data_IF_306442754883
#
_entry.id   IF_306442754883
#
_cell.length_a   1.000
_cell.length_b   1.000
_cell.length_c   1.000
_cell.angle_alpha   90.00
_cell.angle_beta   90.00
_cell.angle_gamma   90.00
#
_symmetry.space_group_name_H-M   'P 1'
#
loop_
_entity.id
_entity.type
_entity.pdbx_description
1 polymer ?
#
# COMPACT_ATOMS: atom_id res chain seq x y z
N UNK A 1 13.32 33.33 67.64
CA UNK A 1 13.38 31.45 67.06
C UNK A 1 12.83 31.78 65.60
N UNK A 2 13.45 31.90 64.85
CA UNK A 2 12.85 31.86 63.21
C UNK A 2 12.68 30.40 62.50
N UNK A 3 11.78 29.95 62.18
CA UNK A 3 11.82 28.53 61.29
C UNK A 3 11.87 29.00 59.85
N UNK A 4 13.07 27.92 59.44
CA UNK A 4 13.48 28.50 58.22
C UNK A 4 12.29 27.17 57.42
N UNK A 5 11.32 27.62 56.91
CA UNK A 5 10.69 26.24 55.87
C UNK A 5 11.46 26.19 54.33
N UNK A 6 11.76 24.86 54.21
CA UNK A 6 12.55 23.91 53.30
C UNK A 6 11.20 23.55 51.97
N UNK A 7 11.33 24.17 51.53
CA UNK A 7 10.44 23.72 50.47
C UNK A 7 10.86 22.88 48.91
N UNK A 8 10.56 21.69 49.53
CA UNK A 8 11.33 20.62 48.58
C UNK A 8 10.41 21.23 46.89
N UNK A 9 11.14 21.58 45.64
CA UNK A 9 10.66 21.46 44.69
C UNK A 9 11.44 19.67 44.02
N UNK A 10 9.82 19.33 43.66
CA UNK A 10 10.12 17.67 43.30
C UNK A 10 10.28 18.37 41.91
N UNK A 11 11.79 17.93 41.36
CA UNK A 11 11.04 18.12 39.64
C UNK A 11 10.88 16.91 39.25
N UNK A 12 9.55 16.97 38.46
CA UNK A 12 9.19 15.76 37.54
C UNK A 12 10.15 15.87 36.53
N UNK A 13 10.99 14.85 36.69
CA UNK A 13 11.48 14.62 34.86
C UNK A 13 10.47 13.53 34.36
N UNK A 14 9.73 13.89 33.40
CA UNK A 14 9.01 13.19 32.80
C UNK A 14 10.28 12.79 31.30
N UNK A 15 10.68 11.95 31.81
CA UNK A 15 10.90 11.16 31.00
C UNK A 15 10.13 10.19 29.33
N UNK A 16 10.10 11.24 28.89
CA UNK A 16 9.70 11.34 27.32
C UNK A 16 10.10 9.53 26.81
N UNK A 17 9.33 8.67 27.21
CA UNK A 17 9.95 7.10 26.19
C UNK A 17 9.83 7.81 24.83
N UNK A 18 11.09 7.68 23.94
CA UNK A 18 10.57 7.80 22.97
C UNK A 18 11.03 6.81 22.75
N UNK A 19 9.85 5.43 21.86
CA UNK A 19 9.38 4.30 21.91
C UNK A 19 9.86 4.72 19.97
N UNK A 20 10.83 3.77 19.97
CA UNK A 20 11.64 3.60 18.92
C UNK A 20 10.27 2.56 17.85
N UNK A 21 10.49 3.51 16.21
CA UNK A 21 9.16 3.19 15.70
C UNK A 21 9.59 1.54 15.48
N UNK A 22 7.41 1.51 15.04
CA UNK A 22 7.63 -0.13 15.56
C UNK A 22 8.30 -0.47 13.64
N UNK A 23 8.44 -1.97 13.48
CA UNK A 23 9.05 -2.46 12.22
C UNK A 23 8.21 -3.73 12.36
N UNK A 24 7.78 -3.87 10.74
CA UNK A 24 7.64 -5.52 10.74
C UNK A 24 8.46 -6.34 11.36
N UNK A 25 8.02 -7.49 11.58
CA UNK A 25 9.12 -8.79 11.18
C UNK A 25 9.75 -8.57 9.86
N UNK A 26 10.74 -9.49 9.76
CA UNK A 26 11.56 -9.89 8.55
C UNK A 26 10.60 -10.88 7.48
N UNK A 27 10.24 -10.68 6.49
CA UNK A 27 9.45 -11.41 5.53
C UNK A 27 10.56 -12.31 4.20
N UNK A 28 10.53 -13.68 4.36
CA UNK A 28 11.33 -14.38 3.68
C UNK A 28 10.26 -14.77 2.12
N UNK A 29 9.15 -13.73 1.99
CA UNK A 29 8.72 -14.20 0.43
C UNK A 29 8.84 -12.63 -0.06
N UNK A 30 8.37 -12.79 -1.20
CA UNK A 30 7.82 -11.21 -2.23
C UNK A 30 6.20 -11.72 -2.57
N UNK A 31 5.43 -12.04 -1.76
CA UNK A 31 4.19 -12.22 -2.56
C UNK A 31 3.41 -10.82 -1.46
N UNK A 32 2.65 -10.61 -2.82
CA UNK A 32 1.32 -9.04 -2.47
C UNK A 32 0.36 -9.54 -2.48
N UNK A 33 0.05 -9.44 -1.82
CA UNK A 33 -1.64 -10.18 -1.53
C UNK A 33 -2.56 -8.36 -1.96
N UNK A 34 -3.35 -9.30 -3.48
CA UNK A 34 -4.10 -8.00 -4.02
C UNK A 34 -5.40 -7.78 -3.86
N UNK A 35 -6.17 -6.62 -2.94
CA UNK A 35 -6.68 -6.26 -2.08
C UNK A 35 -7.01 -7.53 -1.05
N UNK A 36 -5.92 -7.21 -0.36
CA UNK A 36 -5.79 -8.35 1.02
C UNK A 36 -5.79 -10.01 0.37
N UNK A 37 -5.69 -10.51 -0.69
CA UNK A 37 -5.83 -11.58 -1.17
C UNK A 37 -7.25 -12.13 -0.98
N UNK A 38 -8.35 -11.16 -0.99
CA UNK A 38 -10.12 -11.29 -1.24
C UNK A 38 -10.59 -11.94 -2.44
N UNK A 39 -10.11 -12.29 -3.51
CA UNK A 39 -10.47 -13.38 -3.91
C UNK A 39 -10.02 -14.91 -3.91
N UNK A 40 -8.82 -15.09 -3.44
CA UNK A 40 -8.66 -16.20 -3.25
C UNK A 40 -9.33 -16.98 -1.41
N UNK A 41 -9.80 -15.69 -0.68
CA UNK A 41 -10.16 -16.04 0.33
C UNK A 41 -11.59 -15.63 0.75
N UNK A 42 -12.21 -15.35 -0.77
CA UNK A 42 -13.88 -15.35 -0.74
C UNK A 42 -14.73 -14.09 -0.08
N UNK A 43 -13.55 -13.14 0.61
CA UNK A 43 -13.66 -12.16 1.54
C UNK A 43 -13.65 -10.52 0.38
N UNK A 44 -14.33 -9.87 0.89
CA UNK A 44 -14.70 -8.44 0.34
C UNK A 44 -13.17 -7.65 0.04
N UNK A 45 -12.83 -7.23 -0.93
CA UNK A 45 -11.64 -6.54 -1.74
C UNK A 45 -11.40 -5.61 -0.64
N UNK A 46 -10.62 -5.08 -0.40
CA UNK A 46 -10.11 -4.46 1.18
C UNK A 46 -10.58 -4.12 2.25
N UNK A 47 -11.05 -5.53 2.79
CA UNK A 47 -11.77 -5.58 3.73
C UNK A 47 -10.62 -5.49 4.92
N UNK A 48 -11.17 -5.23 5.92
CA UNK A 48 -10.04 -5.71 7.21
C UNK A 48 -9.74 -7.32 7.24
N UNK A 49 -11.07 -7.85 6.78
CA UNK A 49 -11.12 -9.54 7.14
C UNK A 49 -10.12 -9.98 6.05
N UNK A 50 -10.08 -9.77 4.95
CA UNK A 50 -8.72 -10.25 3.30
C UNK A 50 -7.87 -9.38 4.05
N UNK A 51 -7.28 -8.05 4.70
CA UNK A 51 -5.69 -7.85 5.30
C UNK A 51 -5.23 -8.81 6.29
N UNK A 52 -6.54 -9.41 7.11
CA UNK A 52 -6.08 -10.56 7.72
C UNK A 52 -5.28 -11.87 7.42
N UNK A 53 -6.49 -11.96 6.02
CA UNK A 53 -6.31 -13.33 5.76
C UNK A 53 -4.46 -13.34 5.25
N UNK A 54 -4.22 -12.27 4.94
CA UNK A 54 -2.59 -11.92 4.01
C UNK A 54 -1.72 -11.62 5.08
N UNK A 55 -2.43 -11.42 5.99
CA UNK A 55 -1.29 -10.89 7.63
C UNK A 55 -1.24 -12.96 7.95
N UNK A 56 -2.64 -13.75 7.99
CA UNK A 56 -2.10 -14.93 8.16
C UNK A 56 -1.33 -16.19 7.31
N UNK A 57 -1.06 -16.03 6.08
CA UNK A 57 -0.47 -16.10 5.18
C UNK A 57 0.91 -15.54 5.12
N UNK A 58 1.21 -14.74 6.07
CA UNK A 58 2.95 -13.91 6.22
C UNK A 58 2.99 -13.27 4.83
N UNK A 59 2.25 -12.98 4.15
CA UNK A 59 2.43 -12.12 2.91
C UNK A 59 3.77 -11.04 3.09
N UNK A 60 4.67 -11.30 2.20
CA UNK A 60 5.21 -9.37 2.12
C UNK A 60 4.55 -8.18 2.13
N UNK A 61 3.56 -8.15 1.22
CA UNK A 61 2.36 -7.30 2.09
C UNK A 61 1.25 -7.55 1.61
N UNK A 62 0.29 -6.50 2.31
CA UNK A 62 -1.30 -6.47 1.48
C UNK A 62 -1.44 -5.24 0.78
N UNK A 63 -2.21 -5.48 -0.38
CA UNK A 63 -2.21 -4.26 -1.26
C UNK A 63 -3.69 -3.35 -0.86
N UNK A 64 -3.57 -2.44 -0.90
CA UNK A 64 -5.21 -2.21 -1.16
C UNK A 64 -5.02 -0.49 -1.80
N UNK A 65 -6.06 -0.03 -1.94
CA UNK A 65 -7.08 0.99 -3.10
C UNK A 65 -7.03 2.14 -1.93
N UNK A 66 -6.50 3.26 -2.30
CA UNK A 66 -6.81 4.36 -1.18
C UNK A 66 -7.48 5.32 -2.35
N UNK A 67 -8.72 6.26 -1.73
CA UNK A 67 -9.15 7.13 -2.11
C UNK A 67 -9.15 8.90 -1.01
N UNK A 68 -8.79 10.26 -0.85
CA UNK A 68 -9.01 11.00 -0.61
C UNK A 68 -10.32 11.74 -0.26
N UNK A 69 -11.07 11.91 0.68
CA UNK A 69 -12.23 12.17 1.32
C UNK A 69 -12.32 13.66 1.09
N UNK A 70 -13.46 14.64 1.59
CA UNK A 70 -13.96 16.16 1.43
C UNK A 70 -13.63 16.77 2.48
N UNK A 71 -13.46 15.80 3.57
CA UNK A 71 -13.30 16.07 5.12
C UNK A 71 -11.57 15.40 5.44
N UNK A 72 -11.02 15.75 4.55
CA UNK A 72 -9.63 15.10 4.83
C UNK A 72 -9.30 14.23 5.35
N UNK A 73 -10.09 13.21 5.18
CA UNK A 73 -9.67 11.91 5.39
C UNK A 73 -9.15 10.76 4.32
N UNK A 74 -8.67 9.43 4.44
CA UNK A 74 -8.43 8.24 3.73
C UNK A 74 -9.54 7.57 4.01
N UNK A 75 -10.44 6.95 2.80
CA UNK A 75 -11.27 5.94 2.59
C UNK A 75 -10.31 4.41 2.13
N UNK A 76 -10.21 3.44 2.27
CA UNK A 76 -9.69 2.09 1.72
C UNK A 76 -10.90 1.68 1.04
N UNK A 77 -10.82 1.36 -0.14
CA UNK A 77 -11.79 0.63 -0.90
C UNK A 77 -11.31 1.06 -2.61
N UNK A 78 -12.07 0.37 -3.07
CA UNK A 78 -11.93 -0.06 -4.66
C UNK A 78 -13.05 0.81 -5.46
N UNK A 79 -13.29 2.14 -6.07
CA UNK A 79 -13.81 2.73 -6.71
C UNK A 79 -14.74 2.00 -7.44
N UNK A 80 -16.12 2.30 -8.14
CA UNK A 80 -16.22 1.40 -9.30
C UNK A 80 -15.71 2.41 -10.81
N UNK A 81 -16.40 2.26 -11.80
CA UNK A 81 -15.74 2.33 -13.25
C UNK A 81 -16.11 3.98 -13.38
N UNK A 82 -17.20 4.65 -12.47
CA UNK A 82 -17.31 6.09 -12.40
C UNK A 82 -16.74 6.57 -11.56
N UNK A 83 -15.66 5.99 -10.51
CA UNK A 83 -14.62 6.45 -9.64
C UNK A 83 -15.38 6.83 -8.50
N UNK A 84 -16.74 5.88 -8.43
CA UNK A 84 -17.53 6.11 -7.14
C UNK A 84 -17.79 5.01 -5.93
N UNK A 85 -17.72 5.12 -4.73
CA UNK A 85 -17.47 4.09 -3.93
C UNK A 85 -19.36 4.17 -2.81
N UNK A 86 -19.48 2.90 -3.18
CA UNK A 86 -20.96 3.18 -2.93
C UNK A 86 -22.56 4.20 -3.33
N UNK A 87 -21.57 4.37 -4.57
CA UNK A 87 -22.38 5.41 -4.97
C UNK A 87 -22.30 6.71 -5.18
N UNK A 88 -21.14 7.25 -4.39
CA UNK A 88 -20.81 8.54 -4.01
C UNK A 88 -18.98 8.72 -4.21
N UNK A 89 -18.95 10.08 -4.45
CA UNK A 89 -17.78 10.21 -5.13
C UNK A 89 -16.56 10.67 -3.83
N UNK A 90 -15.60 10.17 -3.34
CA UNK A 90 -14.98 10.02 -2.34
C UNK A 90 -14.62 11.86 -2.28
N UNK A 91 -13.97 12.34 -3.19
CA UNK A 91 -13.39 14.00 -3.16
C UNK A 91 -14.91 14.82 -2.88
N UNK A 92 -16.32 14.52 -3.01
CA UNK A 92 -17.47 15.25 -2.66
C UNK A 92 -18.08 14.90 -0.90
N UNK A 93 -17.61 13.75 -0.56
CA UNK A 93 -18.36 13.23 0.53
C UNK A 93 -17.24 13.49 1.81
N UNK A 94 -17.95 12.93 2.49
CA UNK A 94 -17.01 12.53 3.91
C UNK A 94 -16.85 11.14 3.93
N UNK A 95 -15.81 10.59 5.34
CA UNK A 95 -15.57 9.13 5.51
C UNK A 95 -16.98 8.62 5.97
N UNK A 96 -17.27 10.25 7.12
CA UNK A 96 -19.06 9.38 7.37
C UNK A 96 -19.91 9.16 6.51
N UNK A 97 -19.69 9.82 5.40
CA UNK A 97 -20.72 9.67 4.59
C UNK A 97 -21.06 8.63 3.41
N UNK A 98 -19.91 8.18 2.93
CA UNK A 98 -19.36 6.90 2.53
C UNK A 98 -19.61 5.62 3.18
N UNK A 99 -19.24 5.79 4.25
CA UNK A 99 -19.82 4.77 5.53
C UNK A 99 -20.88 4.21 5.57
N UNK A 100 -22.18 5.40 5.68
CA UNK A 100 -23.56 5.50 6.18
C UNK A 100 -23.85 4.95 4.60
N UNK A 101 -23.22 5.15 3.69
CA UNK A 101 -24.02 4.77 1.99
C UNK A 101 -24.29 3.32 1.62
N UNK A 102 -23.23 2.58 2.34
CA UNK A 102 -22.88 1.29 2.69
C UNK A 102 -22.10 0.18 2.71
N UNK A 103 -22.42 -1.09 3.23
CA UNK A 103 -21.62 -1.83 3.62
C UNK A 103 -20.51 -2.95 2.88
N UNK A 104 -19.75 -3.24 3.11
CA UNK A 104 -18.99 -4.23 2.42
C UNK A 104 -19.82 -5.79 2.74
N UNK A 105 -20.16 -6.74 1.37
CA UNK A 105 -20.72 -7.65 1.36
C UNK A 105 -20.74 -9.07 2.53
N UNK A 106 -19.54 -9.16 3.42
CA UNK A 106 -19.49 -9.04 4.90
C UNK A 106 -20.17 -8.86 6.27
N UNK A 107 -20.80 -7.36 5.74
CA UNK A 107 -21.08 -6.25 6.67
C UNK A 107 -20.37 -5.25 7.18
N UNK A 108 -18.94 -5.91 7.08
CA UNK A 108 -18.02 -4.56 7.43
C UNK A 108 -18.27 -3.41 7.09
N UNK A 109 -18.33 -2.33 7.84
CA UNK A 109 -17.91 -0.80 7.17
C UNK A 109 -16.55 -1.07 6.51
N UNK A 110 -16.83 0.24 5.26
CA UNK A 110 -15.77 0.56 5.10
C UNK A 110 -14.37 1.12 5.76
N UNK A 111 -13.39 0.33 5.68
CA UNK A 111 -12.17 1.01 6.52
C UNK A 111 -11.43 2.40 6.26
N UNK A 112 -11.67 3.35 6.98
CA UNK A 112 -10.31 4.46 7.01
C UNK A 112 -9.26 3.85 6.70
N UNK A 113 -8.21 4.53 6.63
CA UNK A 113 -6.80 4.36 6.51
C UNK A 113 -6.32 4.12 7.75
N UNK A 114 -6.05 4.38 8.78
CA UNK A 114 -6.55 4.60 10.25
C UNK A 114 -6.29 3.32 11.05
N UNK A 115 -7.58 2.52 10.37
CA UNK A 115 -8.19 1.47 10.69
C UNK A 115 -7.45 0.33 10.16
N UNK A 116 -6.85 0.79 8.87
CA UNK A 116 -6.53 -0.62 7.88
C UNK A 116 -4.88 -0.57 8.78
N UNK A 117 -4.07 0.60 8.89
CA UNK A 117 -2.85 0.58 9.58
C UNK A 117 -2.71 -0.23 10.89
N UNK A 118 -3.56 0.92 11.72
CA UNK A 118 -4.00 -0.30 13.03
C UNK A 118 -4.07 -1.70 12.88
N UNK A 119 -4.83 -2.29 12.35
CA UNK A 119 -5.14 -3.98 11.85
C UNK A 119 -3.42 -4.35 11.32
N UNK A 120 -2.96 -3.76 10.09
CA UNK A 120 -1.13 -4.46 10.00
C UNK A 120 -0.49 -4.52 10.94
N UNK A 121 -0.04 -3.02 11.50
CA UNK A 121 0.81 -2.98 12.94
C UNK A 121 0.10 -3.69 13.71
N UNK A 122 -1.16 -4.51 13.92
CA UNK A 122 -1.52 -5.11 15.16
C UNK A 122 -0.48 -6.54 15.36
N UNK A 123 -0.07 -7.05 16.67
CA UNK A 123 1.04 -8.45 16.38
C UNK A 123 -0.74 -9.56 16.23
N UNK A 124 0.32 -10.93 15.72
CA UNK A 124 -0.66 -12.17 15.17
C UNK A 124 0.20 -13.02 16.49
N UNK A 125 -0.49 -13.57 17.35
CA UNK A 125 -0.30 -14.71 17.93
C UNK A 125 1.08 -14.25 19.03
N UNK A 126 1.17 -13.00 19.60
CA UNK A 126 1.90 -12.49 20.37
C UNK A 126 3.39 -11.96 19.31
N UNK A 127 3.29 -12.00 17.86
CA UNK A 127 4.94 -11.42 17.02
C UNK A 127 4.00 -10.75 16.18
N UNK A 128 4.62 -9.47 15.86
CA UNK A 128 5.01 -8.48 14.91
C UNK A 128 4.71 -9.77 13.74
N UNK A 129 3.74 -8.68 13.01
CA UNK A 129 3.39 -9.29 11.36
C UNK A 129 4.58 -8.99 10.46
N UNK A 130 4.94 -9.84 9.76
CA UNK A 130 6.01 -9.22 8.35
C UNK A 130 5.26 -8.23 7.56
N UNK A 131 3.60 -8.48 7.56
CA UNK A 131 2.78 -7.72 6.38
C UNK A 131 3.31 -6.08 6.61
N UNK A 132 3.25 -5.89 5.24
CA UNK A 132 3.60 -4.39 5.02
C UNK A 132 2.14 -3.74 4.50
N UNK A 133 1.49 -2.67 4.28
CA UNK A 133 0.91 -2.12 3.38
C UNK A 133 1.00 -1.54 1.85
N UNK A 134 0.45 -1.76 1.19
CA UNK A 134 1.37 -1.02 -0.37
C UNK A 134 -0.26 -0.15 -0.43
N UNK A 135 0.08 0.98 -0.75
CA UNK A 135 -1.44 1.82 -0.64
C UNK A 135 -1.08 2.49 -2.23
N UNK A 136 -2.36 1.46 -2.92
CA UNK A 136 -2.22 2.06 -3.96
C UNK A 136 -2.73 3.87 -4.31
N UNK A 137 -2.56 4.68 -4.58
CA UNK A 137 -3.10 6.04 -5.27
C UNK A 137 -3.60 5.71 -6.84
N UNK A 138 -4.90 6.18 -6.83
CA UNK A 138 -5.41 5.40 -7.73
C UNK A 138 -5.59 6.50 -8.54
N UNK A 139 -5.89 6.64 -10.06
CA UNK A 139 -6.30 7.56 -10.74
C UNK A 139 -7.73 7.70 -10.79
N UNK A 140 -7.96 8.91 -10.86
CA UNK A 140 -9.63 9.61 -10.54
C UNK A 140 -9.60 10.40 -12.47
N UNK A 141 -10.68 9.68 -12.88
CA UNK A 141 -10.82 10.08 -14.52
C UNK A 141 -12.22 10.26 -14.80
N UNK A 142 -12.88 10.33 -14.06
CA UNK A 142 -14.58 10.47 -13.87
C UNK A 142 -15.23 11.37 -12.84
N UNK A 143 -16.16 12.11 -13.56
CA UNK A 143 -16.39 12.46 -14.55
C UNK A 143 -15.34 13.11 -15.49
N UNK A 144 -14.26 13.80 -15.26
CA UNK A 144 -13.41 14.53 -15.54
C UNK A 144 -12.13 14.28 -14.52
N UNK A 145 -10.67 14.46 -15.21
CA UNK A 145 -9.54 13.75 -14.66
C UNK A 145 -9.30 14.41 -13.08
N UNK A 146 -9.43 14.33 -12.43
CA UNK A 146 -8.96 14.57 -10.62
C UNK A 146 -7.60 14.72 -10.32
N UNK A 147 -6.66 14.96 -10.83
CA UNK A 147 -5.14 14.80 -10.34
C UNK A 147 -4.40 15.53 -9.13
N UNK A 148 -5.27 16.75 -8.73
CA UNK A 148 -5.02 16.79 -7.24
C UNK A 148 -5.74 16.04 -5.92
N UNK A 149 -7.07 15.89 -6.53
CA UNK A 149 -8.13 15.15 -5.12
C UNK A 149 -7.23 13.61 -5.26
N UNK A 150 -6.65 13.04 -6.42
CA UNK A 150 -5.46 11.61 -6.63
C UNK A 150 -4.42 11.69 -5.54
N UNK A 151 -3.90 12.96 -5.68
CA UNK A 151 -2.39 12.94 -4.95
C UNK A 151 -2.42 13.69 -3.53
N UNK A 152 -4.19 14.35 -3.46
CA UNK A 152 -4.30 14.55 -1.72
C UNK A 152 -4.30 13.20 -1.06
N UNK A 153 -4.76 11.86 -1.86
CA UNK A 153 -4.94 10.86 -0.86
C UNK A 153 -3.58 10.61 -0.50
N UNK A 154 -2.18 10.32 -1.36
CA UNK A 154 -0.85 10.53 -0.99
C UNK A 154 -0.74 11.05 0.13
N UNK A 155 -0.60 12.79 -0.11
CA UNK A 155 -0.50 13.87 1.14
C UNK A 155 -0.72 13.25 2.68
N UNK A 156 -2.20 13.44 2.24
CA UNK A 156 -3.17 12.48 3.60
C UNK A 156 -2.48 11.17 4.28
N UNK A 157 -2.22 10.35 3.26
CA UNK A 157 -1.85 9.09 3.71
C UNK A 157 -0.43 9.17 4.45
N UNK A 158 0.67 9.89 4.08
CA UNK A 158 1.79 10.36 4.58
C UNK A 158 1.78 10.79 5.73
N UNK A 159 0.78 11.71 6.50
CA UNK A 159 0.33 12.59 7.54
C UNK A 159 0.17 11.49 8.61
N UNK A 160 -1.41 10.67 8.15
CA UNK A 160 -1.65 9.66 8.92
C UNK A 160 -0.71 8.57 9.35
N UNK A 161 -0.12 8.59 8.34
CA UNK A 161 1.66 6.90 8.66
C UNK A 161 2.14 7.48 9.52
N UNK A 162 2.76 9.04 9.33
CA UNK A 162 3.71 9.82 10.63
C UNK A 162 2.87 9.82 11.91
N UNK A 163 1.85 9.85 12.03
CA UNK A 163 1.14 10.15 13.26
C UNK A 163 0.97 8.79 14.09
N UNK A 164 0.56 8.18 12.98
CA UNK A 164 0.83 6.88 13.83
C UNK A 164 1.87 6.10 13.87
N UNK A 165 3.18 6.55 13.70
CA UNK A 165 4.69 6.00 13.44
C UNK A 165 4.65 4.77 12.63
N UNK A 166 4.12 4.66 11.24
CA UNK A 166 3.47 3.29 10.39
C UNK A 166 4.98 3.42 9.49
N UNK A 167 5.64 4.20 9.09
CA UNK A 167 6.43 4.59 7.93
C UNK A 167 7.49 3.40 7.82
N UNK A 168 7.29 2.68 8.72
CA UNK A 168 8.15 0.96 8.45
C UNK A 168 7.30 0.14 8.13
N UNK A 169 6.16 0.56 7.95
CA UNK A 169 4.52 -0.85 7.21
C UNK A 169 3.78 -0.64 6.02
N UNK A 170 4.60 0.40 5.36
CA UNK A 170 3.80 1.31 4.45
C UNK A 170 4.22 1.82 3.28
N UNK A 171 4.05 0.77 2.05
CA UNK A 171 5.19 1.70 0.78
C UNK A 171 3.94 1.95 -0.01
N UNK A 172 4.05 3.09 -0.61
CA UNK A 172 2.79 3.77 -2.12
C UNK A 172 3.44 2.82 -3.19
N UNK A 173 2.46 2.36 -4.06
CA UNK A 173 2.06 1.93 -5.60
C UNK A 173 1.36 3.62 -5.86
N UNK A 174 1.95 4.40 -7.26
CA UNK A 174 1.03 5.25 -7.97
C UNK A 174 0.96 4.75 -8.96
N UNK A 175 -0.01 5.33 -9.36
CA UNK A 175 -0.79 5.57 -10.93
C UNK A 175 -0.12 5.80 -12.37
N UNK A 176 -0.05 5.68 -13.64
CA UNK A 176 1.04 5.71 -14.84
C UNK A 176 0.79 7.23 -14.75
N UNK A 177 -0.38 8.10 -14.17
CA UNK A 177 -1.01 9.74 -14.76
C UNK A 177 0.47 10.22 -14.21
N UNK A 178 1.78 10.90 -14.58
CA UNK A 178 2.70 11.40 -14.68
C UNK A 178 2.64 12.33 -13.73
N UNK A 179 1.55 13.00 -13.73
CA UNK A 179 1.32 14.57 -12.83
C UNK A 179 0.69 14.23 -11.04
N UNK A 180 -0.05 12.93 -11.33
CA UNK A 180 -0.24 12.53 -9.99
C UNK A 180 0.76 11.78 -9.39
N UNK A 181 1.57 10.86 -10.09
CA UNK A 181 2.90 10.21 -9.75
C UNK A 181 3.91 11.82 -9.38
N UNK A 182 4.06 12.61 -9.85
CA UNK A 182 4.83 13.72 -9.45
C UNK A 182 4.69 14.14 -7.84
N UNK A 183 3.21 14.47 -7.97
CA UNK A 183 2.91 14.82 -6.48
C UNK A 183 3.28 14.43 -5.69
N UNK A 184 2.74 13.42 -5.81
CA UNK A 184 2.50 11.98 -4.90
C UNK A 184 4.23 11.52 -4.15
N UNK A 185 5.37 11.78 -5.32
CA UNK A 185 6.27 11.57 -5.26
C UNK A 185 6.84 12.58 -3.87
N UNK A 186 6.52 13.60 -4.36
CA UNK A 186 6.91 14.36 -3.64
C UNK A 186 6.75 14.26 -1.82
N UNK A 187 5.39 14.26 -2.11
CA UNK A 187 4.80 14.14 -0.59
C UNK A 187 5.61 12.89 0.06
N UNK A 188 5.51 11.67 -0.75
CA UNK A 188 6.64 10.36 -0.25
C UNK A 188 7.49 10.52 0.08
N UNK A 189 8.66 11.00 -0.93
CA UNK A 189 9.73 11.70 -0.33
C UNK A 189 9.82 12.35 1.24
N UNK A 190 9.27 13.34 0.92
CA UNK A 190 9.45 14.49 1.93
C UNK A 190 8.96 13.31 3.73
N UNK A 191 8.22 12.82 3.34
CA UNK A 191 8.07 11.28 4.35
C UNK A 191 9.25 10.44 4.62
N UNK A 192 9.81 10.04 3.74
CA UNK A 192 10.46 9.31 3.58
C UNK A 192 9.80 7.69 3.27
N UNK A 193 9.11 8.02 2.85
CA UNK A 193 7.72 6.43 2.24
C UNK A 193 8.66 5.86 0.94
N UNK A 194 8.98 5.00 0.36
CA UNK A 194 9.15 4.23 -0.41
C UNK A 194 7.93 4.44 -1.44
N UNK A 195 7.73 5.12 -2.77
CA UNK A 195 6.73 4.96 -3.98
C UNK A 195 6.91 4.45 -5.33
N UNK A 196 6.50 3.73 -5.50
CA UNK A 196 6.55 2.90 -7.37
C UNK A 196 5.91 3.81 -7.97
N UNK A 197 6.25 3.74 -9.23
CA UNK A 197 5.56 4.32 -10.82
C UNK A 197 4.97 3.10 -11.20
N UNK A 198 3.31 2.83 -11.71
CA UNK A 198 2.96 2.13 -12.48
C UNK A 198 2.87 2.09 -13.64
N UNK A 199 4.08 3.13 -14.41
CA UNK A 199 3.87 3.18 -15.72
C UNK A 199 4.48 2.17 -16.78
N UNK A 200 4.02 1.69 -17.69
CA UNK A 200 4.60 0.98 -18.82
C UNK A 200 5.80 1.35 -19.41
N UNK A 201 6.46 1.84 -19.14
CA UNK A 201 7.92 2.49 -20.04
C UNK A 201 9.08 2.69 -19.54
N UNK A 202 9.63 2.48 -20.68
CA UNK A 202 11.23 1.96 -20.40
C UNK A 202 11.77 2.31 -19.16
N UNK A 203 12.96 1.73 -18.87
CA UNK A 203 14.05 2.04 -17.29
C UNK A 203 14.57 3.44 -17.57
N UNK A 204 14.66 4.04 -18.57
CA UNK A 204 15.23 5.39 -18.80
C UNK A 204 14.31 6.29 -18.26
N UNK A 205 13.34 6.16 -18.70
CA UNK A 205 12.31 7.19 -18.17
C UNK A 205 12.14 7.40 -16.62
N UNK A 206 12.51 5.95 -16.18
CA UNK A 206 12.61 5.97 -14.33
C UNK A 206 13.57 6.94 -13.83
N UNK A 207 15.16 6.84 -14.54
CA UNK A 207 16.28 7.14 -14.32
C UNK A 207 15.63 8.76 -14.72
N UNK A 208 15.70 9.27 -15.92
CA UNK A 208 15.48 10.78 -16.06
C UNK A 208 14.36 11.34 -15.48
N UNK A 209 13.46 10.79 -14.66
CA UNK A 209 12.82 11.16 -13.04
C UNK A 209 13.30 10.91 -12.11
N UNK A 210 14.43 10.38 -11.62
CA UNK A 210 14.74 9.89 -10.51
C UNK A 210 14.16 9.11 -9.14
N UNK A 211 12.69 8.39 -10.26
CA UNK A 211 12.20 7.16 -9.52
C UNK A 211 13.36 6.05 -9.58
N UNK A 212 12.92 5.06 -8.56
CA UNK A 212 13.91 3.78 -8.19
C UNK A 212 13.15 2.85 -8.04
N UNK A 213 11.75 3.25 -8.28
CA UNK A 213 10.98 1.77 -8.22
C UNK A 213 9.98 1.49 -9.63
N UNK A 214 9.43 0.63 -10.07
CA UNK A 214 8.41 0.39 -11.24
C UNK A 214 7.38 -0.74 -10.41
N UNK A 215 6.17 -0.92 -10.83
CA UNK A 215 5.43 -1.51 -10.22
C UNK A 215 4.88 -1.52 -11.54
N UNK A 216 4.87 -2.90 -12.64
CA UNK A 216 4.69 -3.14 -13.64
C UNK A 216 3.27 -3.92 -13.87
N UNK A 217 2.21 -3.84 -14.93
CA UNK A 217 1.29 -4.83 -15.41
C UNK A 217 2.26 -5.94 -15.93
N UNK A 218 2.11 -7.39 -15.51
CA UNK A 218 2.58 -8.40 -16.53
C UNK A 218 2.54 -8.32 -17.84
N UNK A 219 1.64 -7.40 -18.48
CA UNK A 219 1.04 -7.30 -19.87
C UNK A 219 2.62 -6.66 -20.56
N UNK A 220 3.42 -6.07 -19.87
CA UNK A 220 4.48 -5.38 -20.46
C UNK A 220 5.99 -5.98 -20.19
N UNK A 221 5.56 -7.21 -19.38
CA UNK A 221 7.06 -7.80 -19.59
C UNK A 221 6.63 -9.20 -20.04
N UNK A 222 5.66 -10.30 -19.62
CA UNK A 222 5.30 -11.50 -20.17
C UNK A 222 3.66 -12.07 -19.44
N UNK A 223 3.04 -12.30 -20.35
CA UNK A 223 1.69 -12.79 -20.17
C UNK A 223 0.91 -14.30 -20.80
N UNK A 224 0.69 -14.99 -20.18
CA UNK A 224 0.28 -16.08 -21.14
C UNK A 224 0.99 -16.87 -22.53
N UNK A 225 2.45 -17.18 -22.08
CA UNK A 225 3.30 -17.42 -22.55
C UNK A 225 3.83 -16.39 -23.55
N UNK A 226 3.66 -15.33 -23.68
CA UNK A 226 4.13 -14.01 -24.61
C UNK A 226 5.04 -12.95 -23.62
N UNK A 227 6.22 -12.85 -24.36
CA UNK A 227 6.84 -11.50 -23.94
C UNK A 227 6.34 -10.10 -24.22
N UNK A 228 6.22 -9.49 -23.54
CA UNK A 228 5.71 -7.71 -23.82
C UNK A 228 6.95 -6.90 -23.88
N UNK A 229 6.47 -6.05 -24.51
CA UNK A 229 7.65 -4.81 -24.67
C UNK A 229 8.82 -4.15 -24.15
N UNK A 230 8.73 -4.80 -22.56
CA UNK A 230 9.91 -4.22 -22.26
C UNK A 230 10.16 -5.84 -21.01
N UNK A 231 11.56 -5.48 -20.63
CA UNK A 231 12.66 -7.01 -19.96
C UNK A 231 12.90 -6.40 -18.61
N UNK A 232 12.70 -7.80 -17.99
CA UNK A 232 13.32 -7.46 -16.34
C UNK A 232 15.05 -6.96 -16.54
N UNK A 233 15.33 -7.56 -17.33
CA UNK A 233 16.96 -6.88 -17.52
C UNK A 233 17.29 -5.36 -17.86
N UNK A 234 16.27 -4.81 -18.61
CA UNK A 234 16.57 -3.54 -18.70
C UNK A 234 16.23 -2.72 -16.91
N UNK A 235 15.49 -3.22 -16.36
CA UNK A 235 15.38 -2.53 -15.10
C UNK A 235 16.39 -2.40 -13.50
N UNK A 236 16.72 -3.61 -13.96
CA UNK A 236 17.80 -4.72 -12.57
C UNK A 236 19.30 -3.72 -13.58
N UNK A 237 19.37 -3.94 -14.91
CA UNK A 237 20.73 -3.03 -15.16
C UNK A 237 21.02 -1.66 -14.80
N UNK A 238 19.30 -1.04 -14.94
CA UNK A 238 19.48 0.26 -14.97
C UNK A 238 19.06 0.65 -12.78
N UNK A 239 19.46 -0.08 -12.16
CA UNK A 239 19.04 -0.57 -10.94
C UNK A 239 18.14 0.18 -10.55
N UNK A 240 16.60 -0.07 -10.87
CA UNK A 240 15.44 0.31 -10.35
C UNK A 240 14.63 -0.78 -10.05
N UNK A 241 14.33 -1.16 -9.16
CA UNK A 241 13.25 -2.31 -8.24
C UNK A 241 12.31 -2.63 -9.49
N UNK A 242 12.07 -3.49 -9.44
CA UNK A 242 10.96 -4.23 -10.27
C UNK A 242 9.48 -5.10 -9.40
N UNK A 243 8.76 -4.51 -9.19
CA UNK A 243 7.30 -5.53 -8.83
C UNK A 243 6.42 -5.49 -9.67
N UNK A 244 5.65 -6.45 -9.74
CA UNK A 244 5.02 -7.09 -11.30
C UNK A 244 3.35 -7.36 -10.55
N UNK A 245 2.47 -6.60 -11.40
CA UNK A 245 0.98 -7.42 -11.18
C UNK A 245 0.36 -7.39 -12.22
N UNK A 246 -0.95 -8.32 -12.02
CA UNK A 246 -1.53 -8.64 -11.35
C UNK A 246 -1.20 -10.33 -12.07
N UNK A 247 -0.66 -11.25 -11.06
CA UNK A 247 -0.14 -12.64 -11.77
C UNK A 247 -0.64 -13.59 -11.16
N UNK A 248 -1.42 -14.28 -11.75
CA UNK A 248 -3.11 -14.79 -11.28
C UNK A 248 -2.80 -16.29 -12.26
N UNK A 249 -2.26 -16.67 -13.32
CA UNK A 249 -2.19 -18.28 -13.97
C UNK A 249 -1.24 -18.70 -13.36
N UNK A 250 -0.91 -20.49 -13.41
CA UNK A 250 -0.03 -20.96 -13.17
C UNK A 250 0.79 -20.74 -14.07
N UNK A 251 0.86 -20.66 -15.40
CA UNK A 251 1.71 -20.28 -16.30
C UNK A 251 2.96 -19.03 -15.82
N UNK A 252 2.07 -17.64 -15.49
CA UNK A 252 2.98 -16.53 -15.30
C UNK A 252 3.03 -16.42 -13.99
N UNK A 253 2.48 -17.37 -12.88
CA UNK A 253 3.22 -17.67 -11.37
C UNK A 253 4.95 -17.89 -11.62
N UNK A 254 5.05 -19.61 -12.63
CA UNK A 254 6.00 -19.83 -12.66
C UNK A 254 6.91 -19.04 -13.56
N UNK A 255 6.70 -18.37 -14.41
CA UNK A 255 7.60 -17.89 -15.12
C UNK A 255 8.08 -16.53 -13.97
N UNK A 256 7.30 -15.78 -13.18
CA UNK A 256 7.79 -15.18 -12.61
C UNK A 256 8.73 -15.40 -11.40
N UNK A 257 8.38 -16.83 -10.90
CA UNK A 257 9.06 -17.77 -9.86
C UNK A 257 10.30 -17.60 -10.06
N UNK A 258 10.30 -18.09 -11.34
CA UNK A 258 12.08 -18.50 -12.00
C UNK A 258 12.65 -17.11 -11.75
N UNK A 259 12.04 -16.18 -12.05
CA UNK A 259 12.53 -14.58 -11.42
C UNK A 259 12.62 -13.91 -10.34
N UNK A 260 12.08 -14.39 -9.14
CA UNK A 260 11.85 -13.88 -7.98
C UNK A 260 13.19 -13.19 -6.90
N UNK A 261 14.41 -13.75 -7.60
CA UNK A 261 15.50 -13.38 -6.72
C UNK A 261 15.49 -12.23 -7.54
N UNK A 262 15.27 -11.76 -8.19
CA UNK A 262 15.76 -10.35 -9.41
C UNK A 262 14.43 -9.21 -9.12
N UNK A 263 13.46 -9.72 -8.44
CA UNK A 263 12.40 -8.63 -8.68
C UNK A 263 11.46 -8.51 -7.08
N UNK A 264 11.47 -7.69 -6.59
CA UNK A 264 11.11 -7.21 -5.81
C UNK A 264 10.02 -7.98 -5.33
N UNK A 265 8.82 -7.82 -5.64
CA UNK A 265 7.46 -8.21 -5.40
C UNK A 265 6.79 -8.61 -6.46
N UNK A 266 5.82 -9.73 -6.13
CA UNK A 266 4.83 -10.31 -6.85
C UNK A 266 3.11 -9.98 -6.46
N UNK A 267 2.60 -9.16 -7.32
CA UNK A 267 1.44 -8.77 -7.08
C UNK A 267 0.08 -10.07 -7.47
N UNK A 268 -0.29 -10.79 -6.59
CA UNK A 268 -1.64 -11.63 -7.28
C UNK A 268 -2.92 -11.68 -5.95
N UNK A 269 -4.04 -12.23 -7.13
CA UNK A 269 -5.16 -12.02 -5.86
C UNK A 269 -5.05 -13.64 -5.61
N UNK A 270 -4.01 -14.53 -5.70
CA UNK A 270 -4.01 -15.91 -4.78
C UNK A 270 -2.86 -16.27 -4.41
N UNK A 271 -2.91 -15.22 -3.28
CA UNK A 271 -1.13 -15.34 -2.27
C UNK A 271 -1.06 -16.40 -1.85
N UNK A 272 -1.54 -17.51 -1.34
CA UNK A 272 -1.66 -19.04 -1.06
C UNK A 272 -0.80 -19.64 -2.21
N UNK A 273 -1.56 -19.66 -3.14
CA UNK A 273 -1.21 -20.33 -4.51
C UNK A 273 -0.02 -19.58 -5.27
N UNK A 274 0.68 -18.51 -5.08
CA UNK A 274 1.53 -17.99 -5.12
C UNK A 274 2.74 -18.48 -4.33
N UNK A 275 2.98 -18.47 -3.17
CA UNK A 275 3.53 -19.01 -2.37
C UNK A 275 4.20 -20.43 -2.67
N UNK A 276 3.13 -21.22 -2.56
CA UNK A 276 3.64 -22.57 -2.85
C UNK A 276 4.00 -22.79 -4.28
N UNK A 277 3.95 -21.84 -5.36
CA UNK A 277 4.97 -21.50 -6.73
C UNK A 277 6.04 -20.89 -6.09
N UNK A 278 6.50 -20.49 -5.15
CA UNK A 278 8.09 -20.05 -5.10
C UNK A 278 8.86 -20.79 -4.22
N UNK A 279 8.30 -21.83 -3.43
CA UNK A 279 8.62 -23.18 -2.54
C UNK A 279 9.27 -23.99 -3.50
N UNK A 280 8.86 -24.57 -4.95
CA UNK A 280 9.45 -25.34 -5.77
C UNK A 280 10.58 -25.06 -6.33
#
# INVERSE_FOLDING_TARGET
MRKILFTILSVLLLWGCSQQPQRPAACDNIVVAHRGGSKEAGLPDNSIAALRYAKSLGCYASECDIYWTKDDNVVVAHADKNCQINGLHPWEHTLEELCAAGRLENGEPLPSLEEYIAECMREQDGKPSCTRLWLDIKRISYPEAHHYEAAQACRRACEIIKEMGAENFVEFICTSNAEVMQNSYAYASAAAIPIAWMSGTPATNYIEKGYTWANLSQNHIYKDGKAGPLTINEFIEAGIDLSIYTVDSDADMNFYASHAKRIKAITTNYPAKLMKTLEQ
#
